data_IF_177529311031
#
_entry.id   IF_177529311031
#
_cell.length_a   1.000
_cell.length_b   1.000
_cell.length_c   1.000
_cell.angle_alpha   90.00
_cell.angle_beta   90.00
_cell.angle_gamma   90.00
#
_symmetry.space_group_name_H-M   'P 1'
#
loop_
_entity.id
_entity.type
_entity.pdbx_description
1 polymer ?
#
# COMPACT_ATOMS: atom_id res chain seq x y z
N UNK A 1 35.54 1.94 -42.51
CA UNK A 1 33.67 2.01 -42.36
C UNK A 1 33.24 0.62 -41.77
N UNK A 2 32.82 0.78 -40.79
CA UNK A 2 31.55 -0.86 -39.97
C UNK A 2 30.72 -0.07 -39.84
N UNK A 3 29.62 -0.05 -40.35
CA UNK A 3 28.73 0.42 -40.22
C UNK A 3 27.84 -0.10 -39.65
N UNK A 4 27.33 0.20 -38.29
CA UNK A 4 26.29 -0.94 -37.14
C UNK A 4 24.87 0.26 -37.49
N UNK A 5 23.74 -0.23 -37.67
CA UNK A 5 23.02 -0.03 -37.24
C UNK A 5 22.43 -1.14 -36.42
N UNK A 6 21.29 -0.48 -35.57
CA UNK A 6 20.45 -1.12 -34.30
C UNK A 6 19.27 -1.31 -34.24
N UNK A 7 18.70 -2.09 -33.44
CA UNK A 7 17.84 -1.98 -32.91
C UNK A 7 16.42 -3.26 -33.54
N UNK A 8 15.87 -3.84 -33.00
CA UNK A 8 14.46 -4.33 -33.09
C UNK A 8 14.32 -5.62 -32.24
N UNK A 9 14.30 -5.77 -30.89
CA UNK A 9 13.42 -6.50 -29.90
C UNK A 9 12.03 -6.21 -29.37
N UNK A 10 11.13 -6.80 -30.32
CA UNK A 10 9.82 -6.72 -29.59
C UNK A 10 9.12 -7.23 -28.18
N UNK A 11 8.71 -5.96 -28.07
CA UNK A 11 8.40 -5.80 -26.84
C UNK A 11 6.71 -6.23 -27.12
N UNK A 12 6.19 -7.31 -26.72
CA UNK A 12 4.76 -7.96 -26.20
C UNK A 12 4.81 -7.11 -25.48
N UNK A 13 3.70 -6.16 -25.47
CA UNK A 13 2.80 -5.80 -24.68
C UNK A 13 1.38 -6.50 -24.66
N UNK A 14 1.27 -7.37 -23.34
CA UNK A 14 -0.15 -7.98 -23.43
C UNK A 14 -0.46 -6.64 -22.69
N UNK A 15 -1.86 -6.28 -23.02
CA UNK A 15 -2.74 -5.18 -22.83
C UNK A 15 -3.99 -5.95 -22.11
N UNK A 16 -4.28 -5.80 -20.81
CA UNK A 16 -5.62 -6.03 -20.13
C UNK A 16 -6.60 -5.74 -20.66
N UNK A 17 -7.25 -7.50 -21.95
CA UNK A 17 -9.03 -7.02 -22.73
C UNK A 17 -9.62 -6.94 -21.73
N UNK A 18 -10.57 -5.85 -21.51
CA UNK A 18 -11.49 -5.71 -20.78
C UNK A 18 -12.52 -6.66 -21.81
N UNK A 19 -13.21 -7.42 -20.88
CA UNK A 19 -14.35 -8.64 -21.18
C UNK A 19 -15.39 -8.18 -20.57
N UNK A 20 -16.23 -7.80 -20.46
CA UNK A 20 -17.79 -7.46 -19.78
C UNK A 20 -18.76 -8.77 -20.52
N UNK A 21 -19.03 -9.73 -20.14
CA UNK A 21 -20.22 -10.07 -20.60
C UNK A 21 -21.34 -10.27 -19.71
N UNK A 22 -21.98 -9.37 -19.52
CA UNK A 22 -23.70 -9.12 -19.04
C UNK A 22 -24.88 -10.63 -19.82
N UNK A 23 -24.32 -11.46 -18.69
CA UNK A 23 -26.02 -12.63 -19.31
C UNK A 23 -27.22 -11.52 -18.52
N UNK A 24 -27.36 -11.18 -19.62
CA UNK A 24 -29.03 -10.69 -19.40
C UNK A 24 -29.96 -11.83 -20.18
N UNK A 25 -30.48 -12.50 -19.38
CA UNK A 25 -31.63 -13.84 -19.58
C UNK A 25 -32.78 -12.77 -19.32
N UNK A 26 -33.17 -12.58 -21.00
CA UNK A 26 -34.57 -11.68 -21.13
C UNK A 26 -35.51 -12.11 -20.04
N UNK A 27 -36.52 -11.59 -19.40
CA UNK A 27 -37.41 -11.41 -18.72
C UNK A 27 -38.53 -10.79 -19.88
N UNK A 28 -39.37 -11.49 -20.57
CA UNK A 28 -40.60 -10.78 -21.61
C UNK A 28 -41.76 -10.36 -20.56
N UNK A 29 -41.44 -9.17 -20.37
CA UNK A 29 -42.63 -8.07 -19.67
C UNK A 29 -43.67 -7.75 -20.91
N UNK A 30 -44.66 -8.60 -20.46
CA UNK A 30 -46.39 -8.56 -21.04
C UNK A 30 -47.10 -7.79 -20.49
N UNK A 31 -47.35 -7.06 -20.76
CA UNK A 31 -48.21 -5.74 -20.17
C UNK A 31 -49.36 -5.79 -20.44
N UNK A 32 -51.10 -5.76 -19.47
CA UNK A 32 -51.70 -5.61 -19.83
C UNK A 32 -52.98 -6.30 -18.92
N UNK A 33 -53.71 -5.94 -18.34
CA UNK A 33 -54.79 -4.44 -17.78
C UNK A 33 -55.25 -4.55 -16.53
N UNK A 34 -55.46 -3.90 -16.03
CA UNK A 34 -56.20 -3.53 -14.72
C UNK A 34 -57.92 -3.77 -14.43
N UNK A 35 -57.82 -5.38 -13.23
CA UNK A 35 -59.11 -4.89 -12.58
C UNK A 35 -58.85 -5.04 -11.11
N UNK A 36 -60.26 -3.67 -11.00
CA UNK A 36 -59.99 -3.06 -9.67
C UNK A 36 -61.14 -4.22 -8.52
N UNK A 37 -60.68 -4.66 -7.29
CA UNK A 37 -61.64 -4.44 -6.31
C UNK A 37 -61.10 -4.61 -5.35
N UNK A 38 -61.90 -3.86 -4.15
CA UNK A 38 -61.72 -2.35 -3.34
C UNK A 38 -61.41 -3.94 -2.09
N UNK A 39 -60.73 -3.11 -0.66
CA UNK A 39 -60.35 -3.64 0.17
C UNK A 39 -61.90 -4.90 1.65
N UNK A 40 -61.56 -5.54 1.91
CA UNK A 40 -62.61 -6.22 3.44
C UNK A 40 -62.05 -4.96 4.41
N UNK A 41 -62.43 -4.25 4.81
CA UNK A 41 -62.21 -3.34 6.34
C UNK A 41 -62.24 -4.13 7.43
N UNK A 42 -61.64 -4.02 8.69
CA UNK A 42 -61.09 -4.67 9.79
C UNK A 42 -60.35 -5.26 9.97
N UNK A 43 -59.51 -5.20 11.11
CA UNK A 43 -59.80 -4.91 12.52
C UNK A 43 -58.16 -4.33 12.89
N UNK A 44 -58.68 -3.25 13.67
CA UNK A 44 -57.14 -3.07 15.10
C UNK A 44 -56.95 -4.45 15.77
N UNK A 45 -55.72 -4.94 15.61
CA UNK A 45 -54.84 -5.43 16.93
C UNK A 45 -53.08 -5.46 16.41
N UNK A 46 -52.75 -4.66 17.58
CA UNK A 46 -51.38 -5.66 18.55
C UNK A 46 -50.38 -4.86 17.17
N UNK A 47 -49.36 -4.28 17.52
CA UNK A 47 -48.06 -3.33 17.64
C UNK A 47 -47.10 -4.61 17.93
N UNK A 48 -46.24 -4.64 16.73
CA UNK A 48 -45.35 -5.36 16.72
C UNK A 48 -44.02 -5.40 16.27
N UNK A 49 -43.04 -4.30 16.36
CA UNK A 49 -42.15 -3.69 16.32
C UNK A 49 -41.29 -4.86 15.49
N UNK A 50 -41.80 -5.35 14.26
CA UNK A 50 -40.90 -6.88 13.75
C UNK A 50 -39.73 -6.23 13.08
N UNK A 51 -38.80 -6.13 13.51
CA UNK A 51 -37.21 -6.21 12.93
C UNK A 51 -37.17 -6.93 12.23
N UNK A 52 -37.10 -6.33 10.46
CA UNK A 52 -36.84 -7.10 9.65
C UNK A 52 -35.27 -7.98 9.46
N UNK A 53 -35.55 -9.11 9.91
CA UNK A 53 -34.39 -9.86 9.86
C UNK A 53 -33.61 -9.40 8.58
N UNK A 54 -31.87 -9.04 8.93
CA UNK A 54 -31.02 -9.05 7.90
C UNK A 54 -31.04 -10.29 6.63
N UNK A 55 -31.10 -9.91 5.79
CA UNK A 55 -31.30 -10.99 4.50
C UNK A 55 -29.90 -11.43 4.64
N UNK A 56 -29.58 -13.06 4.45
CA UNK A 56 -28.08 -13.76 4.37
C UNK A 56 -27.21 -12.60 3.46
N UNK A 57 -27.94 -12.39 1.74
CA UNK A 57 -26.97 -12.03 1.61
C UNK A 57 -26.45 -9.89 2.04
N UNK A 58 -27.12 -9.25 2.76
CA UNK A 58 -27.21 -8.18 3.77
C UNK A 58 -25.76 -8.65 4.42
N UNK A 59 -26.13 -9.63 4.80
CA UNK A 59 -24.57 -10.15 6.39
C UNK A 59 -23.44 -10.44 5.24
N UNK A 60 -23.17 -11.17 4.24
CA UNK A 60 -22.18 -11.59 3.58
C UNK A 60 -21.56 -9.93 2.76
N UNK A 61 -22.15 -9.15 1.97
CA UNK A 61 -21.91 -7.96 1.81
C UNK A 61 -21.96 -6.72 3.25
N UNK A 62 -22.00 -6.80 4.02
CA UNK A 62 -21.75 -6.37 5.65
C UNK A 62 -20.02 -6.63 6.12
N UNK A 63 -20.00 -8.18 6.23
CA UNK A 63 -18.61 -8.82 5.97
C UNK A 63 -17.70 -8.52 4.72
N UNK A 64 -18.14 -9.04 3.79
CA UNK A 64 -17.31 -8.24 2.72
C UNK A 64 -16.19 -6.38 3.35
N UNK A 65 -17.56 -6.06 3.21
CA UNK A 65 -17.15 -4.30 3.46
C UNK A 65 -16.22 -3.95 4.61
N UNK A 66 -16.53 -4.73 5.79
CA UNK A 66 -15.69 -4.84 6.64
C UNK A 66 -14.03 -5.69 6.36
N UNK A 67 -14.35 -6.68 5.76
CA UNK A 67 -12.94 -7.07 5.60
C UNK A 67 -12.14 -6.72 4.78
N UNK A 68 -12.70 -5.82 4.13
CA UNK A 68 -12.08 -4.47 2.78
C UNK A 68 -11.66 -3.06 3.53
N UNK A 69 -12.12 -2.85 4.02
CA UNK A 69 -12.01 -1.68 5.30
C UNK A 69 -10.86 -2.39 6.19
N UNK A 70 -10.67 -3.20 6.54
CA UNK A 70 -10.17 -3.91 7.88
C UNK A 70 -8.49 -4.15 6.77
N UNK A 71 -8.86 -4.73 5.79
CA UNK A 71 -7.63 -5.11 4.80
C UNK A 71 -6.68 -3.58 4.23
N UNK A 72 -7.20 -2.34 4.07
CA UNK A 72 -6.78 -1.36 4.05
C UNK A 72 -6.41 -0.61 5.27
N UNK A 73 -6.79 -0.53 6.05
CA UNK A 73 -6.64 0.09 7.52
C UNK A 73 -5.28 -0.71 7.68
N UNK A 74 -4.83 -2.11 7.73
CA UNK A 74 -4.09 -2.46 8.45
C UNK A 74 -2.31 -2.23 7.33
N UNK A 75 -2.83 -2.65 6.08
CA UNK A 75 -2.17 -2.09 4.86
C UNK A 75 -1.46 -0.62 5.45
N UNK A 76 -2.31 0.67 5.87
CA UNK A 76 -1.70 2.00 6.08
C UNK A 76 -1.05 1.66 7.26
N UNK A 77 -1.54 0.87 8.02
CA UNK A 77 -1.40 1.10 9.67
C UNK A 77 0.32 0.43 9.58
N UNK A 78 0.67 -0.75 8.96
CA UNK A 78 1.85 -0.93 8.44
C UNK A 78 3.27 -0.26 7.61
N UNK A 79 2.77 0.64 6.69
CA UNK A 79 3.05 1.62 5.95
C UNK A 79 3.91 2.71 7.01
N UNK A 80 2.99 2.98 7.37
CA UNK A 80 3.30 4.19 8.73
C UNK A 80 4.46 3.91 9.74
N UNK A 81 3.89 2.73 10.43
CA UNK A 81 4.96 1.71 10.79
C UNK A 81 6.42 2.08 10.50
N UNK A 82 6.66 1.28 9.35
CA UNK A 82 7.51 1.66 8.81
C UNK A 82 8.57 2.71 8.45
N UNK A 83 7.51 3.53 8.14
CA UNK A 83 8.11 4.84 7.52
C UNK A 83 8.69 5.58 9.20
N UNK A 84 7.87 5.53 10.14
CA UNK A 84 8.35 5.92 11.56
C UNK A 84 9.62 5.22 11.69
N UNK A 85 9.49 3.85 11.79
CA UNK A 85 10.98 3.02 12.26
C UNK A 85 12.05 3.26 11.01
N UNK A 86 11.81 3.93 10.16
CA UNK A 86 12.90 4.44 8.89
C UNK A 86 13.49 5.67 9.65
N UNK A 87 12.32 6.49 10.16
CA UNK A 87 12.92 8.26 10.31
C UNK A 87 13.42 8.18 11.17
N UNK A 88 13.29 7.15 12.58
CA UNK A 88 13.70 6.65 13.77
C UNK A 88 15.23 6.01 13.79
N UNK A 89 15.27 5.24 12.63
CA UNK A 89 16.69 5.06 12.41
C UNK A 89 17.98 5.60 11.72
N UNK A 90 16.96 6.54 10.70
CA UNK A 90 17.61 7.05 10.42
C UNK A 90 18.46 9.11 11.19
N UNK A 91 17.45 9.44 12.11
CA UNK A 91 18.03 10.46 12.85
C UNK A 91 19.00 9.67 14.26
N UNK A 92 18.66 8.23 14.42
CA UNK A 92 20.06 7.91 15.28
C UNK A 92 21.18 7.78 14.54
N UNK A 93 21.36 7.26 13.06
CA UNK A 93 22.23 7.85 12.14
C UNK A 93 22.60 8.99 12.49
N UNK A 94 22.12 10.00 12.01
CA UNK A 94 22.56 11.08 11.86
C UNK A 94 23.10 12.02 13.24
N UNK A 95 22.55 11.30 14.43
CA UNK A 95 22.79 11.82 15.74
C UNK A 95 24.13 11.02 15.58
N UNK A 96 24.72 9.90 15.81
CA UNK A 96 25.76 9.32 15.99
C UNK A 96 27.16 9.87 14.93
N UNK A 97 26.57 10.10 13.76
CA UNK A 97 27.72 10.38 12.35
C UNK A 97 27.89 12.07 13.07
N UNK A 98 27.14 12.76 13.53
CA UNK A 98 27.38 14.29 13.39
C UNK A 98 28.31 14.25 14.93
N UNK A 99 28.12 13.33 15.71
CA UNK A 99 28.97 13.51 16.99
C UNK A 99 30.30 12.62 16.89
N UNK A 100 31.09 11.95 15.84
CA UNK A 100 31.91 11.83 15.20
C UNK A 100 33.46 12.80 15.00
N UNK A 101 33.67 13.29 15.92
CA UNK A 101 34.72 14.17 15.65
C UNK A 101 36.17 13.80 14.15
N UNK A 102 36.16 12.60 14.39
CA UNK A 102 37.44 12.40 13.20
C UNK A 102 36.41 12.23 11.67
N UNK A 103 35.27 12.88 11.58
CA UNK A 103 35.08 13.34 10.55
C UNK A 103 34.65 14.59 10.06
N UNK A 104 35.22 15.16 8.83
CA UNK A 104 34.94 16.76 8.60
C UNK A 104 33.62 16.61 8.21
N UNK A 105 33.41 17.85 8.05
CA UNK A 105 31.51 18.25 7.77
C UNK A 105 31.53 18.12 5.98
N UNK A 106 32.34 17.66 5.29
CA UNK A 106 31.88 17.12 4.18
C UNK A 106 31.63 16.21 4.19
N UNK A 107 32.73 15.02 4.80
CA UNK A 107 32.17 13.49 5.03
C UNK A 107 31.00 13.32 6.08
N UNK A 108 30.62 14.07 6.40
CA UNK A 108 29.25 14.26 7.64
C UNK A 108 27.90 14.67 6.24
N UNK A 109 28.64 15.08 5.46
CA UNK A 109 27.59 15.69 4.26
C UNK A 109 27.28 14.31 3.60
N UNK A 110 27.64 14.16 3.16
CA UNK A 110 28.19 13.07 2.03
C UNK A 110 27.55 11.21 3.16
N UNK A 111 27.92 11.17 4.35
CA UNK A 111 27.43 10.61 5.13
C UNK A 111 25.71 10.51 4.89
N UNK A 112 25.04 11.45 5.01
CA UNK A 112 23.34 11.79 5.50
C UNK A 112 23.39 10.70 3.71
N UNK A 113 23.83 11.09 3.17
CA UNK A 113 23.07 10.05 1.82
C UNK A 113 23.60 8.79 2.08
N UNK A 114 24.87 8.47 2.01
CA UNK A 114 24.77 7.20 2.41
C UNK A 114 23.64 6.62 3.75
N UNK A 115 22.89 7.30 4.29
CA UNK A 115 21.96 6.39 4.90
C UNK A 115 20.69 6.68 4.55
N UNK A 116 20.51 7.16 2.95
CA UNK A 116 18.91 6.96 2.07
C UNK A 116 19.02 5.43 2.12
N UNK A 117 20.03 4.70 2.28
CA UNK A 117 19.64 2.92 2.07
C UNK A 117 19.60 2.55 3.66
N UNK A 118 18.20 1.92 3.52
CA UNK A 118 18.01 1.06 4.80
C UNK A 118 18.57 0.24 5.54
N UNK A 119 19.72 -0.83 4.67
CA UNK A 119 20.54 -1.59 4.57
C UNK A 119 21.57 -1.17 5.76
N UNK A 120 22.47 0.20 5.17
CA UNK A 120 23.38 0.63 5.61
C UNK A 120 23.21 1.58 6.97
N UNK A 121 21.82 2.23 7.37
CA UNK A 121 20.98 2.73 9.00
C UNK A 121 21.38 1.27 9.83
N UNK A 122 20.84 0.02 9.16
CA UNK A 122 20.94 -0.59 10.38
C UNK A 122 22.16 -1.79 10.61
N UNK A 123 22.91 -1.91 9.39
CA UNK A 123 24.05 -1.91 9.80
C UNK A 123 25.32 -1.33 10.27
N UNK A 124 25.58 0.16 10.36
CA UNK A 124 25.72 1.30 10.87
C UNK A 124 25.67 1.37 12.29
N UNK A 125 24.12 1.10 12.93
CA UNK A 125 23.37 1.18 14.12
C UNK A 125 24.30 -0.36 15.00
N UNK A 126 24.23 -1.54 14.13
CA UNK A 126 24.90 -2.74 14.54
C UNK A 126 26.46 -2.77 15.21
N UNK A 127 26.85 -1.65 14.39
CA UNK A 127 28.85 -1.48 14.89
C UNK A 127 28.78 -0.87 15.74
N UNK A 128 28.90 -1.55 16.91
CA UNK A 128 29.49 -1.17 18.50
C UNK A 128 30.44 -0.40 18.24
N UNK A 129 31.58 -0.90 18.18
CA UNK A 129 33.23 -0.69 17.72
C UNK A 129 33.56 0.61 17.17
N UNK A 130 33.71 1.71 17.68
CA UNK A 130 34.00 2.84 16.72
C UNK A 130 34.60 3.02 16.12
N UNK A 131 35.69 2.73 16.18
CA UNK A 131 36.61 2.59 15.04
C UNK A 131 36.05 1.57 13.51
N UNK A 132 35.48 0.49 13.62
CA UNK A 132 35.35 -0.55 12.72
C UNK A 132 34.47 0.29 12.19
N UNK A 133 33.35 1.31 12.99
CA UNK A 133 32.07 2.22 12.76
C UNK A 133 32.91 3.10 11.70
N UNK A 134 33.47 3.63 11.97
CA UNK A 134 34.05 4.60 11.23
C UNK A 134 34.66 4.45 10.05
N UNK A 135 35.57 3.33 10.32
CA UNK A 135 36.33 2.66 8.94
C UNK A 135 35.12 2.61 7.99
N UNK A 136 34.28 1.91 8.19
CA UNK A 136 32.89 1.40 7.31
C UNK A 136 32.50 2.35 7.13
N UNK A 137 31.51 3.41 7.46
CA UNK A 137 31.16 5.02 7.34
C UNK A 137 32.22 5.35 5.79
N UNK A 138 33.63 5.91 6.29
CA UNK A 138 34.32 6.07 5.31
C UNK A 138 34.86 5.46 3.57
N UNK A 139 34.34 4.12 4.18
CA UNK A 139 34.35 2.95 2.93
C UNK A 139 32.74 3.31 1.93
N UNK A 140 32.24 3.17 2.55
CA UNK A 140 30.96 3.91 1.99
C UNK A 140 31.08 5.21 1.23
N UNK A 141 31.17 6.39 2.28
CA UNK A 141 31.59 7.66 1.92
C UNK A 141 32.25 7.59 0.65
N UNK A 142 33.83 7.14 0.70
CA UNK A 142 34.37 6.63 -0.85
C UNK A 142 33.67 6.00 -2.28
N UNK A 143 32.56 5.39 -1.83
CA UNK A 143 32.43 4.38 -3.34
C UNK A 143 31.42 5.56 -3.90
N UNK A 144 30.91 6.17 -3.08
CA UNK A 144 29.83 7.54 -3.39
C UNK A 144 30.87 8.64 -3.97
N UNK A 145 31.82 8.98 -3.64
CA UNK A 145 32.32 10.27 -4.15
C UNK A 145 33.08 9.84 -5.38
N UNK A 146 33.38 8.21 -5.28
CA UNK A 146 34.37 7.87 -6.82
C UNK A 146 33.69 7.35 -7.83
N UNK A 147 32.48 7.78 -7.99
CA UNK A 147 31.38 7.86 -9.11
C UNK A 147 31.27 8.79 -9.98
#
# INVERSE_FOLDING_TARGET
MLHVPRAGSEINVAGPSVGSETNVVGLTLDREACEVQSPPSGTSVHGSGKKRKKSQVASVLDDYLEHKKNQTDKTVEAFLEKKTRGEESMDRCIHIFEAMEDLTDEEKAIAAEVFENELYREMFLKLTIHNVRLIWLRRKISRITST
#
